data_IF_591795486487
#
_entry.id   IF_591795486487
#
_cell.length_a   1.000
_cell.length_b   1.000
_cell.length_c   1.000
_cell.angle_alpha   90.00
_cell.angle_beta   90.00
_cell.angle_gamma   90.00
#
_symmetry.space_group_name_H-M   'P 1'
#
loop_
_entity.id
_entity.type
_entity.pdbx_description
1 polymer ?
#
# COMPACT_ATOMS: atom_id res chain seq x y z
N UNK A 1 -2.36 -27.13 2.72
CA UNK A 1 -2.11 -25.72 3.30
C UNK A 1 -2.31 -24.46 2.75
N UNK A 2 -3.26 -23.64 3.12
CA UNK A 2 -4.17 -22.83 2.78
C UNK A 2 -4.40 -21.84 3.96
N UNK A 3 -4.46 -22.17 4.95
CA UNK A 3 -4.23 -21.50 6.34
C UNK A 3 -3.76 -20.66 6.62
N UNK A 4 -2.11 -20.42 6.05
CA UNK A 4 -1.10 -19.78 6.71
C UNK A 4 -0.94 -18.43 6.07
N UNK A 5 -1.42 -18.66 4.48
CA UNK A 5 -1.61 -17.01 4.33
C UNK A 5 -2.45 -15.94 3.98
N UNK A 6 -3.77 -16.46 4.93
CA UNK A 6 -4.69 -15.49 5.33
C UNK A 6 -4.13 -14.80 6.60
N UNK A 7 -3.47 -15.22 7.86
CA UNK A 7 -3.05 -14.88 8.91
C UNK A 7 -1.90 -13.19 8.30
N UNK A 8 -1.06 -13.65 7.23
CA UNK A 8 0.03 -12.91 6.79
C UNK A 8 -0.33 -11.76 6.02
N UNK A 9 -1.68 -11.55 5.36
CA UNK A 9 -2.23 -10.63 4.97
C UNK A 9 -3.14 -9.80 6.08
N UNK A 10 -3.89 -10.30 7.22
CA UNK A 10 -4.37 -9.67 7.89
C UNK A 10 -3.28 -8.97 8.95
N UNK A 11 -2.09 -9.36 9.02
CA UNK A 11 -0.81 -8.55 9.76
C UNK A 11 -0.58 -8.04 9.29
N UNK A 12 -0.18 -7.81 8.13
CA UNK A 12 0.40 -6.40 7.45
C UNK A 12 -0.77 -5.99 7.37
N UNK A 13 -2.37 -5.63 6.84
CA UNK A 13 -3.48 -4.84 7.14
C UNK A 13 -3.32 -4.28 8.32
N UNK A 14 -3.71 -5.12 9.62
CA UNK A 14 -3.07 -4.05 11.15
C UNK A 14 -2.09 -3.54 11.02
N UNK A 15 -0.16 -3.41 10.56
CA UNK A 15 0.43 -2.90 10.79
C UNK A 15 0.01 -1.34 9.91
N UNK A 16 -0.61 -1.74 8.68
CA UNK A 16 -0.48 -0.60 8.11
C UNK A 16 -1.80 0.51 8.93
N UNK A 17 -2.74 -0.02 9.16
CA UNK A 17 -3.70 0.34 10.12
C UNK A 17 -2.68 1.70 11.34
N UNK A 18 -2.18 0.68 11.78
CA UNK A 18 -1.26 0.92 13.80
C UNK A 18 -0.33 2.48 13.08
N UNK A 19 0.47 1.90 11.82
CA UNK A 19 1.18 2.93 11.57
C UNK A 19 0.52 4.07 10.68
N UNK A 20 -0.60 4.24 10.20
CA UNK A 20 -1.80 5.50 10.13
C UNK A 20 -2.12 5.79 11.32
N UNK A 21 -2.32 5.46 12.13
CA UNK A 21 -2.99 5.91 13.94
C UNK A 21 -1.80 6.43 14.50
N UNK A 22 -0.44 5.91 14.44
CA UNK A 22 0.54 6.14 15.04
C UNK A 22 1.54 6.70 14.80
N UNK A 23 1.44 7.48 13.39
CA UNK A 23 2.79 7.82 12.40
C UNK A 23 4.07 7.43 12.26
N UNK A 24 3.64 5.96 12.56
CA UNK A 24 5.03 4.95 12.86
C UNK A 24 5.42 4.65 10.80
N UNK A 25 5.28 5.29 9.94
CA UNK A 25 5.80 4.80 9.07
C UNK A 25 7.40 4.73 8.59
N UNK A 26 8.12 4.61 9.46
CA UNK A 26 9.86 4.09 8.77
C UNK A 26 10.03 2.86 9.15
N UNK A 27 9.28 2.07 10.04
CA UNK A 27 9.25 1.25 10.17
C UNK A 27 8.46 -0.12 9.24
N UNK A 28 7.10 0.56 8.85
CA UNK A 28 6.11 0.37 8.27
C UNK A 28 6.65 0.28 6.66
N UNK A 29 7.42 1.17 5.88
CA UNK A 29 8.18 0.67 4.78
C UNK A 29 9.37 0.03 4.53
N UNK A 30 9.93 -0.20 5.59
CA UNK A 30 11.00 -1.14 5.39
C UNK A 30 10.00 -2.63 5.09
N UNK A 31 8.46 -2.67 6.19
CA UNK A 31 7.74 -3.88 6.38
C UNK A 31 7.25 -4.28 4.62
N UNK A 32 6.80 -3.38 4.18
CA UNK A 32 6.17 -2.91 2.82
C UNK A 32 7.08 -3.33 1.63
N UNK A 33 8.17 -2.82 1.43
CA UNK A 33 9.28 -3.27 0.54
C UNK A 33 10.03 -4.76 0.99
N UNK A 34 9.99 -5.44 1.53
CA UNK A 34 10.24 -6.93 2.13
C UNK A 34 8.71 -7.55 1.41
N UNK A 35 7.55 -7.37 1.15
CA UNK A 35 6.58 -8.01 1.11
C UNK A 35 6.38 -7.85 -0.65
N UNK A 36 5.59 -9.23 -0.64
CA UNK A 36 5.28 -9.38 -2.44
C UNK A 36 4.20 -7.91 -2.67
N UNK A 37 4.47 -7.59 -4.49
CA UNK A 37 3.28 -6.30 -5.12
C UNK A 37 2.12 -7.08 -4.43
N UNK A 38 1.46 -7.84 -4.72
CA UNK A 38 -0.09 -9.08 -4.75
C UNK A 38 -0.69 -8.87 -3.21
N UNK A 39 0.42 -8.94 -2.28
CA UNK A 39 -0.05 -8.68 -0.87
C UNK A 39 -0.28 -7.02 -0.61
N UNK A 40 0.87 -5.98 -0.94
CA UNK A 40 0.83 -4.72 -1.01
C UNK A 40 -0.97 -4.27 -1.75
N UNK A 41 -0.62 -4.74 -3.22
CA UNK A 41 -1.81 -4.23 -3.79
C UNK A 41 -2.96 -4.47 -3.13
N UNK A 42 -3.37 -6.05 -2.20
CA UNK A 42 -4.47 -6.13 -1.71
C UNK A 42 -4.82 -5.28 -0.62
N UNK A 43 -3.87 -4.98 0.29
CA UNK A 43 -3.95 -4.04 1.24
C UNK A 43 -4.07 -2.63 1.05
N UNK A 44 -3.62 -2.18 -0.16
CA UNK A 44 -4.05 -0.47 -0.75
C UNK A 44 -5.27 -0.81 -1.19
N UNK A 45 -6.03 -1.54 -1.70
CA UNK A 45 -7.29 -1.92 -2.14
C UNK A 45 -8.28 -1.32 -0.88
N UNK A 46 -8.08 -2.42 0.26
CA UNK A 46 -8.62 -2.13 1.60
C UNK A 46 -8.97 -0.72 2.47
N UNK A 47 -8.07 0.36 2.11
CA UNK A 47 -7.72 0.94 2.46
C UNK A 47 -8.34 2.59 1.78
N UNK A 48 -8.85 3.44 2.54
CA UNK A 48 -9.78 4.58 1.49
C UNK A 48 -8.39 5.38 0.73
N UNK A 49 -8.70 6.17 0.10
CA UNK A 49 -8.20 6.70 -1.43
C UNK A 49 -6.61 7.57 -0.30
N UNK A 50 -7.23 8.61 0.66
CA UNK A 50 -5.65 9.35 0.78
C UNK A 50 -5.08 8.62 1.83
N UNK A 51 -5.20 7.39 2.47
CA UNK A 51 -4.74 6.71 3.14
C UNK A 51 -3.91 5.45 2.34
N UNK A 52 -4.66 5.25 1.35
CA UNK A 52 -3.64 4.67 0.26
C UNK A 52 -2.41 4.99 -0.83
N UNK A 53 -2.75 6.34 -0.87
CA UNK A 53 -1.96 7.67 -1.39
C UNK A 53 -0.66 7.60 -0.42
N UNK A 54 -1.14 7.40 1.32
CA UNK A 54 0.17 7.72 1.68
C UNK A 54 1.01 6.66 1.75
N UNK A 55 0.39 5.52 2.29
CA UNK A 55 0.88 4.34 1.85
C UNK A 55 1.54 3.79 0.90
N UNK A 56 1.19 4.56 -0.13
CA UNK A 56 1.60 3.94 -1.88
C UNK A 56 2.72 4.83 -1.83
N UNK A 57 3.21 6.11 -1.15
CA UNK A 57 4.58 7.33 -1.10
C UNK A 57 5.71 6.52 -0.15
N UNK A 58 5.37 5.44 0.54
CA UNK A 58 6.59 4.77 0.80
C UNK A 58 6.89 2.95 0.58
N UNK A 59 6.40 3.26 -0.63
CA UNK A 59 6.98 2.19 -1.25
C UNK A 59 7.86 2.54 -2.60
N UNK A 60 9.39 2.23 -2.09
CA UNK A 60 10.33 1.79 -3.69
C UNK A 60 9.89 1.92 -5.21
N UNK A 61 10.05 2.86 -5.82
CA UNK A 61 9.93 3.21 -6.92
C UNK A 61 9.72 1.36 -8.10
N UNK A 62 10.65 0.72 -7.63
CA UNK A 62 10.63 -0.49 -8.09
C UNK A 62 9.58 -1.20 -7.68
N UNK A 63 9.11 -1.71 -6.22
CA UNK A 63 7.83 -2.24 -5.72
C UNK A 63 6.52 -1.01 -5.99
N UNK A 64 6.61 -0.23 -6.07
CA UNK A 64 5.65 0.67 -6.25
C UNK A 64 5.24 0.92 -8.13
N UNK A 65 5.58 0.09 -8.89
CA UNK A 65 5.47 0.16 -10.40
C UNK A 65 4.63 -1.65 -10.73
N UNK A 66 5.28 -2.35 -9.67
CA UNK A 66 5.00 -3.73 -9.46
C UNK A 66 3.22 -3.74 -8.99
N UNK A 67 3.50 -2.65 -7.89
CA UNK A 67 2.08 -2.96 -7.25
C UNK A 67 0.76 -2.26 -8.23
N UNK A 68 1.04 -1.16 -8.64
CA UNK A 68 0.08 -0.98 -9.64
C UNK A 68 -0.19 -1.55 -10.62
N UNK A 69 0.76 -2.30 -11.54
CA UNK A 69 0.21 -3.77 -11.88
C UNK A 69 -0.48 -4.18 -11.78
N UNK A 70 -0.61 -5.14 -9.68
CA UNK A 70 -1.61 -5.38 -9.71
C UNK A 70 -2.95 -5.42 -8.95
N UNK A 71 -2.65 -4.28 -8.37
CA UNK A 71 -4.05 -3.02 -8.29
C UNK A 71 -4.77 -3.12 -9.69
N UNK A 72 -4.63 -3.21 -11.31
CA UNK A 72 -5.00 -2.99 -11.92
C UNK A 72 -5.20 -1.79 -12.71
N UNK A 73 -5.96 -1.26 -13.37
CA UNK A 73 -6.54 0.51 -13.87
C UNK A 73 -7.23 1.18 -13.23
N UNK A 74 -7.49 0.98 -13.15
CA UNK A 74 -8.83 1.90 -11.69
C UNK A 74 -8.32 2.14 -10.75
N UNK A 75 -8.00 1.63 -9.83
CA UNK A 75 -6.82 1.96 -8.57
C UNK A 75 -6.12 2.52 -8.79
N UNK A 76 -4.95 2.37 -9.73
CA UNK A 76 -4.00 2.91 -10.36
C UNK A 76 -4.08 4.20 -10.74
N UNK A 77 -5.15 4.31 -11.64
CA UNK A 77 -5.66 5.54 -11.76
C UNK A 77 -5.79 6.94 -10.82
N UNK A 78 -6.89 6.06 -9.68
CA UNK A 78 -7.17 6.89 -8.48
C UNK A 78 -6.08 7.60 -7.95
N UNK A 79 -4.68 6.63 -7.72
CA UNK A 79 -3.59 7.29 -6.97
C UNK A 79 -2.32 7.92 -8.00
N UNK A 80 -2.73 7.95 -9.18
CA UNK A 80 -2.08 8.66 -10.01
C UNK A 80 -2.80 10.03 -10.25
N UNK A 81 -4.01 10.27 -9.94
CA UNK A 81 -4.35 11.47 -9.94
C UNK A 81 -4.65 12.11 -8.94
N UNK A 82 -4.36 11.38 -7.38
CA UNK A 82 -4.48 12.56 -6.33
C UNK A 82 -3.12 12.71 -5.81
N UNK A 83 -1.54 11.95 -6.26
CA UNK A 83 -0.62 12.33 -6.74
C UNK A 83 -0.48 13.47 -7.27
N UNK A 84 -0.73 13.51 -8.49
CA UNK A 84 -1.03 14.64 -9.38
C UNK A 84 -1.45 15.94 -8.94
N UNK A 85 -2.48 15.60 -8.19
CA UNK A 85 -3.53 17.07 -7.44
C UNK A 85 -2.73 17.21 -6.72
N UNK A 86 -1.95 16.89 -5.34
CA UNK A 86 -1.02 17.30 -4.73
C UNK A 86 0.22 18.16 -5.65
N UNK A 87 0.70 17.84 -6.22
CA UNK A 87 1.50 18.58 -6.82
C UNK A 87 1.52 19.87 -8.03
N UNK A 88 0.14 20.08 -8.15
CA UNK A 88 -0.24 21.29 -8.31
C UNK A 88 -0.89 22.23 -7.06
N UNK A 89 -0.46 22.14 -6.45
CA UNK A 89 -0.95 23.46 -5.53
C UNK A 89 -0.06 24.30 -5.31
#
# INVERSE_FOLDING_TARGET
>A
MEHMSMIALEILEQQVHDALEYGEFEGLAETLNTQRPADVADVLERLNEDERVQIFQLLESELAGEVLTEMGSHATREIIENLTSEAVG
#
